data_IF_099731004610
#
_entry.id   IF_099731004610
#
_cell.length_a   1.000
_cell.length_b   1.000
_cell.length_c   1.000
_cell.angle_alpha   90.00
_cell.angle_beta   90.00
_cell.angle_gamma   90.00
#
_symmetry.space_group_name_H-M   'P 1'
#
loop_
_entity.id
_entity.type
_entity.pdbx_description
1 polymer ?
#
# COMPACT_ATOMS: atom_id res chain seq x y z
N UNK A 1 -21.88 57.63 -33.07
CA UNK A 1 -23.57 56.88 -32.66
C UNK A 1 -23.49 56.16 -31.29
N UNK A 2 -24.49 56.69 -30.57
CA UNK A 2 -25.06 56.37 -29.02
C UNK A 2 -26.02 55.18 -28.70
N UNK A 3 -26.00 54.15 -27.83
CA UNK A 3 -27.01 53.19 -27.33
C UNK A 3 -26.00 52.08 -27.47
N UNK A 4 -25.69 51.08 -26.80
CA UNK A 4 -26.08 50.84 -25.17
C UNK A 4 -28.14 50.57 -24.97
N UNK A 5 -27.90 49.30 -24.75
CA UNK A 5 -29.01 48.59 -24.65
C UNK A 5 -29.46 47.93 -23.47
N UNK A 6 -29.33 48.71 -21.88
CA UNK A 6 -30.13 47.39 -20.63
C UNK A 6 -30.83 47.59 -20.95
N UNK A 7 -31.99 47.22 -20.92
CA UNK A 7 -33.80 46.86 -20.56
C UNK A 7 -34.01 44.87 -19.38
N UNK A 8 -33.15 45.21 -18.16
CA UNK A 8 -34.45 44.02 -16.94
C UNK A 8 -35.62 44.11 -16.62
N UNK A 9 -36.44 44.01 -17.33
CA UNK A 9 -37.86 43.68 -17.02
C UNK A 9 -38.53 42.54 -18.02
N UNK A 10 -38.97 41.38 -17.14
CA UNK A 10 -40.48 40.76 -17.24
C UNK A 10 -40.84 40.18 -15.45
N UNK A 11 -42.13 40.74 -15.27
CA UNK A 11 -42.50 40.67 -14.55
C UNK A 11 -44.48 40.96 -14.48
N UNK A 12 -45.31 39.78 -14.34
CA UNK A 12 -46.62 40.00 -13.60
C UNK A 12 -47.54 40.84 -14.95
N UNK A 13 -48.56 39.38 -15.11
CA UNK A 13 -49.91 39.46 -15.65
C UNK A 13 -50.77 38.49 -15.59
N UNK A 14 -51.68 38.64 -15.24
CA UNK A 14 -52.56 37.52 -15.13
C UNK A 14 -52.61 36.56 -13.73
N UNK A 15 -53.11 35.97 -13.10
CA UNK A 15 -55.28 36.84 -13.22
C UNK A 15 -56.00 35.91 -11.93
N UNK A 16 -56.28 36.02 -11.39
CA UNK A 16 -57.02 35.43 -10.38
C UNK A 16 -58.54 34.89 -10.99
N UNK A 17 -59.23 33.89 -10.94
CA UNK A 17 -60.49 33.76 -10.27
C UNK A 17 -60.96 32.32 -9.76
N UNK A 18 -61.90 32.76 -8.55
CA UNK A 18 -62.21 31.77 -7.33
C UNK A 18 -63.54 31.94 -7.91
N UNK A 19 -64.47 30.74 -7.29
CA UNK A 19 -65.98 31.32 -6.37
C UNK A 19 -65.47 30.39 -4.73
N UNK A 20 -66.27 31.16 -3.70
CA UNK A 20 -66.51 30.18 -2.66
C UNK A 20 -67.85 30.12 -3.05
N UNK A 21 -68.58 29.67 -2.15
CA UNK A 21 -68.70 29.19 -0.96
C UNK A 21 -70.02 28.13 0.06
N UNK A 22 -69.93 28.01 0.95
CA UNK A 22 -71.08 27.43 1.62
C UNK A 22 -71.01 26.11 1.72
N UNK A 23 -71.38 24.71 2.74
CA UNK A 23 -71.59 25.38 3.87
C UNK A 23 -72.20 23.94 4.84
N UNK A 24 -72.38 23.68 6.32
CA UNK A 24 -73.09 23.24 6.99
C UNK A 24 -72.84 22.00 7.24
N UNK A 25 -73.01 21.68 8.59
CA UNK A 25 -73.38 20.26 9.47
C UNK A 25 -73.11 18.78 8.83
N UNK A 26 -72.35 18.13 9.74
CA UNK A 26 -72.90 16.85 10.98
C UNK A 26 -72.51 15.79 10.77
N UNK A 27 -71.90 14.93 11.37
CA UNK A 27 -72.19 13.73 11.47
C UNK A 27 -71.24 12.82 12.16
N UNK A 28 -70.86 12.54 13.47
CA UNK A 28 -69.96 11.26 14.04
C UNK A 28 -69.83 10.12 13.30
N UNK A 29 -68.74 9.50 13.79
CA UNK A 29 -68.19 8.12 14.19
C UNK A 29 -67.18 7.77 14.07
N UNK A 30 -66.57 6.85 15.05
CA UNK A 30 -65.42 5.60 15.21
C UNK A 30 -63.93 6.42 14.90
N UNK A 31 -63.78 6.30 16.07
CA UNK A 31 -61.78 6.04 16.22
C UNK A 31 -62.10 4.25 15.71
N UNK A 32 -60.54 4.23 15.36
CA UNK A 32 -59.86 2.89 15.02
C UNK A 32 -58.67 2.95 15.45
N UNK A 33 -58.08 1.95 16.30
CA UNK A 33 -57.09 2.16 16.55
C UNK A 33 -55.40 0.64 15.69
N UNK A 34 -54.74 1.03 15.55
CA UNK A 34 -53.09 1.02 14.81
C UNK A 34 -52.98 -0.21 15.57
N UNK A 35 -52.53 -1.19 15.58
CA UNK A 35 -52.18 -2.37 16.97
C UNK A 35 -51.32 -2.25 16.50
N UNK A 36 -49.87 -2.23 17.53
CA UNK A 36 -48.56 -2.83 17.43
C UNK A 36 -48.59 -4.40 17.28
N UNK A 37 -47.46 -4.90 16.54
CA UNK A 37 -47.15 -6.30 16.04
C UNK A 37 -45.92 -6.23 17.03
N UNK A 38 -46.78 -7.42 18.27
CA UNK A 38 -45.50 -8.30 18.87
C UNK A 38 -45.28 -9.63 18.50
N UNK A 39 -44.19 -9.88 18.02
CA UNK A 39 -43.80 -11.49 17.84
C UNK A 39 -42.79 -11.80 19.04
N UNK A 40 -44.27 -12.53 19.61
CA UNK A 40 -42.72 -13.29 20.63
C UNK A 40 -42.00 -14.72 20.71
N UNK A 41 -40.98 -14.82 20.92
CA UNK A 41 -40.33 -15.85 20.95
C UNK A 41 -40.47 -16.83 22.02
N UNK A 42 -40.92 -17.84 21.45
CA UNK A 42 -41.03 -19.10 22.55
C UNK A 42 -40.13 -19.98 23.28
N UNK A 43 -39.77 -19.62 24.31
CA UNK A 43 -38.53 -20.95 24.66
C UNK A 43 -39.11 -22.02 25.37
N UNK A 44 -38.32 -22.90 24.65
CA UNK A 44 -38.30 -24.20 25.19
C UNK A 44 -36.70 -24.62 25.61
N UNK A 45 -36.18 -25.12 26.93
CA UNK A 45 -34.89 -25.56 27.33
C UNK A 45 -35.26 -27.04 27.97
N UNK A 46 -34.20 -28.09 27.85
CA UNK A 46 -34.20 -28.68 28.93
C UNK A 46 -32.29 -28.72 29.37
N UNK A 47 -32.56 -28.90 30.64
CA UNK A 47 -31.17 -29.55 30.89
C UNK A 47 -30.50 -31.32 31.45
N UNK A 48 -29.67 -31.54 30.95
CA UNK A 48 -29.64 -31.96 32.12
C UNK A 48 -27.73 -32.18 31.93
N UNK A 49 -26.81 -31.80 32.41
CA UNK A 49 -25.66 -32.57 33.60
C UNK A 49 -24.46 -34.02 33.00
N UNK A 50 -23.63 -33.55 33.12
CA UNK A 50 -22.54 -34.81 33.70
C UNK A 50 -22.46 -35.95 32.68
N UNK A 51 -21.03 -36.38 33.00
CA UNK A 51 -19.85 -36.16 33.84
C UNK A 51 -18.58 -36.11 32.27
N UNK A 52 -17.29 -36.24 33.08
CA UNK A 52 -16.03 -36.50 32.57
C UNK A 52 -14.92 -37.43 33.68
N UNK A 53 -14.34 -38.48 32.71
CA UNK A 53 -12.74 -38.88 33.04
C UNK A 53 -11.85 -39.52 32.28
N UNK A 54 -11.03 -39.46 31.80
CA UNK A 54 -9.66 -40.38 31.86
C UNK A 54 -9.47 -41.41 30.66
N UNK A 55 -8.47 -41.43 29.83
CA UNK A 55 -7.50 -42.59 29.48
C UNK A 55 -7.55 -43.78 30.51
N UNK A 56 -6.41 -44.98 29.58
CA UNK A 56 -5.73 -44.70 28.77
C UNK A 56 -5.41 -45.72 28.21
N UNK A 57 -4.14 -46.16 26.72
CA UNK A 57 -4.01 -47.71 26.11
C UNK A 57 -4.79 -48.47 25.58
N UNK A 58 -4.52 -48.90 24.59
CA UNK A 58 -2.97 -49.70 24.10
C UNK A 58 -2.80 -50.42 22.84
N UNK A 59 -1.72 -50.83 22.47
CA UNK A 59 -1.68 -51.99 21.28
C UNK A 59 -1.59 -53.44 21.54
N UNK A 60 -1.82 -54.43 20.86
CA UNK A 60 -1.35 -54.75 20.11
C UNK A 60 -2.88 -55.25 18.81
N UNK A 61 -1.99 -55.99 17.47
CA UNK A 61 -0.96 -55.99 16.61
C UNK A 61 -1.28 -57.40 16.22
N UNK A 62 -0.03 -57.19 14.76
CA UNK A 62 0.60 -58.92 13.79
C UNK A 62 -0.03 -58.97 13.01
N UNK A 63 0.21 -59.45 11.82
CA UNK A 63 0.03 -60.41 10.79
C UNK A 63 -1.41 -60.97 10.16
N UNK A 64 -1.46 -61.08 8.97
CA UNK A 64 -0.56 -61.92 7.95
C UNK A 64 -1.30 -61.86 6.56
N UNK A 65 0.44 -61.88 5.59
CA UNK A 65 0.46 -63.13 4.58
C UNK A 65 -0.41 -62.90 3.60
N UNK A 66 -0.67 -62.41 1.80
CA UNK A 66 -0.18 -63.07 1.07
C UNK A 66 -0.11 -62.50 -0.10
N UNK A 67 0.94 -61.93 -0.98
CA UNK A 67 1.07 -63.27 -2.22
C UNK A 67 0.52 -62.90 -3.19
N UNK A 68 0.31 -62.61 -5.01
CA UNK A 68 1.68 -63.11 -5.41
C UNK A 68 2.26 -62.40 -6.50
N UNK A 69 3.57 -62.25 -7.00
CA UNK A 69 4.49 -62.46 -7.50
C UNK A 69 3.29 -61.70 -9.61
N UNK A 70 4.84 -61.17 -10.07
CA UNK A 70 3.94 -60.70 -11.30
C UNK A 70 5.29 -59.49 -12.27
N UNK A 71 6.27 -59.47 -12.20
CA UNK A 71 7.43 -59.78 -13.12
C UNK A 71 7.56 -58.40 -14.33
N UNK A 72 8.34 -57.91 -14.51
CA UNK A 72 9.20 -57.05 -15.43
C UNK A 72 9.12 -57.60 -17.01
N UNK A 73 9.16 -56.71 -17.42
CA UNK A 73 9.75 -56.72 -19.26
C UNK A 73 9.93 -55.52 -20.02
N UNK A 74 10.81 -55.03 -20.24
CA UNK A 74 11.07 -53.67 -21.47
C UNK A 74 10.65 -54.02 -23.03
N UNK A 75 10.65 -53.09 -23.64
CA UNK A 75 11.57 -52.99 -24.85
C UNK A 75 12.14 -51.65 -25.09
N UNK A 76 13.00 -51.88 -25.78
CA UNK A 76 13.79 -50.48 -26.40
C UNK A 76 13.47 -50.12 -27.88
N UNK A 77 14.63 -49.12 -28.24
CA UNK A 77 14.41 -48.52 -29.46
C UNK A 77 14.34 -49.17 -30.77
N UNK A 78 13.69 -48.71 -31.88
CA UNK A 78 14.95 -48.24 -33.21
C UNK A 78 13.83 -47.59 -33.91
N UNK A 79 14.85 -46.46 -34.96
CA UNK A 79 14.95 -45.87 -35.68
C UNK A 79 14.10 -45.58 -37.23
N UNK A 80 14.42 -44.71 -38.09
CA UNK A 80 14.06 -44.70 -39.33
C UNK A 80 12.85 -45.02 -39.90
N UNK A 81 12.42 -43.78 -41.19
CA UNK A 81 12.57 -42.58 -41.66
C UNK A 81 12.23 -42.04 -42.87
N UNK A 82 12.48 -40.99 -43.04
CA UNK A 82 12.84 -40.05 -44.51
C UNK A 82 11.38 -40.00 -44.99
N UNK A 83 10.38 -39.13 -46.16
CA UNK A 83 11.81 -38.44 -47.10
C UNK A 83 11.17 -37.02 -47.33
N UNK A 84 11.75 -35.90 -47.72
CA UNK A 84 11.83 -34.65 -48.60
C UNK A 84 10.36 -33.75 -49.07
N UNK A 85 10.73 -32.93 -49.63
CA UNK A 85 11.45 -32.09 -50.35
C UNK A 85 10.91 -30.47 -50.46
N UNK A 86 11.92 -29.64 -50.46
CA UNK A 86 12.64 -28.41 -51.09
C UNK A 86 11.38 -27.08 -52.07
N UNK A 87 11.93 -26.06 -52.18
CA UNK A 87 12.95 -24.97 -52.42
C UNK A 87 12.24 -23.80 -52.04
N UNK A 88 13.27 -22.56 -52.16
CA UNK A 88 14.25 -21.83 -52.26
C UNK A 88 14.27 -20.49 -51.53
N UNK A 89 14.70 -19.70 -51.64
CA UNK A 89 16.69 -19.45 -52.51
C UNK A 89 16.90 -18.04 -51.41
N UNK A 90 18.00 -17.58 -51.24
CA UNK A 90 19.59 -17.51 -51.27
C UNK A 90 19.48 -16.33 -52.23
N UNK A 91 20.58 -15.83 -52.30
CA UNK A 91 22.13 -15.28 -51.44
C UNK A 91 22.51 -14.16 -51.91
N UNK A 92 23.54 -14.05 -51.26
CA UNK A 92 25.12 -13.38 -51.22
C UNK A 92 24.98 -11.85 -51.61
N UNK A 93 26.48 -11.65 -51.41
CA UNK A 93 27.65 -11.87 -50.92
C UNK A 93 28.51 -10.93 -50.65
N UNK A 94 29.78 -10.93 -49.64
CA UNK A 94 31.02 -11.21 -49.50
C UNK A 94 31.80 -9.64 -48.72
N UNK A 95 33.27 -9.71 -48.98
CA UNK A 95 33.92 -8.36 -48.20
C UNK A 95 34.84 -8.27 -49.02
N UNK A 96 35.78 -7.03 -47.91
CA UNK A 96 36.82 -6.28 -48.47
C UNK A 96 37.66 -6.12 -47.29
N UNK A 97 39.55 -6.11 -47.50
CA UNK A 97 40.14 -5.95 -46.51
C UNK A 97 41.05 -5.08 -46.75
N UNK A 98 41.69 -4.40 -45.77
CA UNK A 98 43.01 -3.92 -45.66
C UNK A 98 43.38 -3.13 -44.13
N UNK A 99 44.97 -3.58 -44.34
CA UNK A 99 45.48 -3.49 -42.77
C UNK A 99 46.59 -2.01 -42.56
N UNK A 100 47.26 -1.89 -41.83
CA UNK A 100 48.06 -1.03 -41.54
C UNK A 100 47.48 0.11 -40.26
N UNK A 101 48.24 0.73 -39.65
CA UNK A 101 49.58 0.03 -38.65
C UNK A 101 49.75 0.59 -37.41
N UNK A 102 50.88 -0.10 -36.90
CA UNK A 102 51.73 0.25 -35.58
C UNK A 102 51.17 1.59 -34.18
N UNK A 103 51.88 1.24 -33.30
CA UNK A 103 52.95 1.03 -32.47
C UNK A 103 52.36 0.63 -31.42
N UNK A 104 53.32 -0.30 -30.86
CA UNK A 104 54.16 -0.75 -29.04
C UNK A 104 54.56 0.23 -28.75
N UNK A 105 54.96 0.50 -27.70
CA UNK A 105 56.19 0.82 -26.64
C UNK A 105 56.26 0.36 -24.94
N UNK A 106 56.76 -0.20 -24.67
CA UNK A 106 56.83 -0.65 -23.23
C UNK A 106 58.22 -0.41 -22.24
N UNK A 107 58.18 -0.44 -20.79
CA UNK A 107 60.07 -0.35 -20.32
C UNK A 107 58.69 -0.46 -18.75
N UNK A 108 58.65 -0.98 -17.79
CA UNK A 108 60.49 -0.92 -17.58
C UNK A 108 61.34 0.19 -16.65
N UNK A 109 61.36 0.40 -15.48
CA UNK A 109 61.52 -0.12 -13.82
C UNK A 109 61.11 0.54 -12.85
N UNK A 110 61.31 0.52 -11.47
CA UNK A 110 61.99 -0.18 -10.46
C UNK A 110 61.61 -0.65 -9.48
N UNK A 111 62.13 -1.15 -8.14
CA UNK A 111 62.14 -1.31 -6.91
C UNK A 111 61.72 -0.37 -5.96
N UNK A 112 61.16 -0.49 -4.78
CA UNK A 112 61.87 -1.44 -3.44
C UNK A 112 60.57 -1.82 -2.66
N UNK A 113 60.44 -2.67 -1.96
CA UNK A 113 61.46 -3.75 -0.84
C UNK A 113 61.39 -2.03 0.86
N UNK A 114 60.83 -2.67 2.02
CA UNK A 114 60.72 -3.71 2.31
C UNK A 114 59.52 -3.60 3.62
N UNK A 115 59.27 -4.83 4.45
CA UNK A 115 58.88 -5.13 5.64
C UNK A 115 58.00 -3.90 6.57
N UNK A 116 57.20 -4.38 6.82
CA UNK A 116 56.77 -5.62 8.26
C UNK A 116 56.31 -4.92 9.87
N UNK A 117 55.43 -5.71 10.19
CA UNK A 117 54.96 -6.84 10.88
C UNK A 117 53.92 -6.26 12.24
N UNK A 118 52.73 -7.69 12.03
CA UNK A 118 52.24 -8.54 13.61
C UNK A 118 51.70 -7.00 14.01
N UNK A 119 50.61 -7.36 14.86
CA UNK A 119 50.07 -7.98 15.70
C UNK A 119 50.66 -8.22 17.19
N UNK A 120 49.91 -8.35 18.41
CA UNK A 120 48.35 -9.35 18.50
C UNK A 120 47.93 -8.79 20.07
N UNK A 121 46.82 -9.26 19.80
CA UNK A 121 45.75 -9.32 21.18
C UNK A 121 45.82 -9.73 22.63
N UNK A 122 45.04 -9.00 23.47
CA UNK A 122 44.65 -9.85 24.86
C UNK A 122 43.16 -9.45 25.26
N UNK A 123 42.72 -10.43 26.10
CA UNK A 123 41.50 -10.24 26.54
C UNK A 123 41.46 -10.51 28.16
N UNK A 124 40.72 -10.07 28.56
CA UNK A 124 39.75 -10.49 29.65
C UNK A 124 39.11 -8.82 30.48
N UNK A 125 37.80 -8.90 30.88
CA UNK A 125 37.34 -9.59 32.00
C UNK A 125 37.00 -9.62 32.91
N UNK A 126 35.41 -9.02 34.34
CA UNK A 126 35.16 -9.26 35.31
C UNK A 126 33.87 -8.51 35.00
N UNK A 127 32.74 -9.44 36.10
CA UNK A 127 31.64 -8.28 36.24
C UNK A 127 31.66 -8.76 38.23
N UNK A 128 30.47 -7.48 38.08
CA UNK A 128 29.62 -7.59 39.80
C UNK A 128 28.53 -6.96 39.60
N UNK A 129 27.43 -7.07 40.28
CA UNK A 129 25.70 -6.78 40.85
C UNK A 129 26.36 -5.60 41.59
N UNK A 130 24.85 -5.05 41.95
CA UNK A 130 24.48 -4.04 42.61
C UNK A 130 23.10 -3.18 42.58
N UNK A 131 22.51 -3.48 43.31
CA UNK A 131 20.90 -2.77 43.94
C UNK A 131 21.26 -2.55 44.98
N UNK A 132 20.38 -1.22 45.54
CA UNK A 132 19.35 -1.06 46.74
C UNK A 132 18.31 -0.15 46.38
N UNK A 133 17.23 0.07 47.49
CA UNK A 133 16.18 0.63 47.01
C UNK A 133 15.98 2.13 47.29
N UNK A 134 15.32 2.52 46.83
CA UNK A 134 14.13 3.62 47.42
C UNK A 134 14.48 4.51 48.73
N UNK A 135 13.69 5.85 48.18
CA UNK A 135 13.34 7.19 49.31
C UNK A 135 14.24 8.45 49.21
N UNK A 136 13.73 9.01 48.58
CA UNK A 136 12.93 10.48 49.05
C UNK A 136 14.21 11.59 50.08
N UNK A 137 14.23 12.62 49.57
CA UNK A 137 13.75 13.90 49.74
C UNK A 137 14.41 15.28 48.83
N UNK A 138 13.13 16.11 49.16
CA UNK A 138 13.47 17.61 49.07
C UNK A 138 14.78 18.52 48.81
N UNK A 139 14.94 19.42 47.75
CA UNK A 139 15.30 20.70 47.07
C UNK A 139 16.47 20.89 47.72
N UNK A 140 17.70 21.72 46.75
CA UNK A 140 18.49 22.63 46.67
C UNK A 140 18.99 23.56 45.50
N UNK A 141 18.35 24.43 44.80
CA UNK A 141 18.49 25.39 43.97
C UNK A 141 19.79 25.23 43.23
N UNK A 142 19.33 25.98 42.05
CA UNK A 142 20.39 26.43 40.69
C UNK A 142 20.62 25.60 40.00
N UNK A 143 20.78 25.74 38.26
CA UNK A 143 20.38 27.21 37.90
C UNK A 143 19.53 27.38 36.95
N UNK A 144 19.45 28.94 36.34
CA UNK A 144 17.98 29.08 35.64
C UNK A 144 18.57 29.35 34.08
N UNK A 145 18.92 28.14 33.86
CA UNK A 145 19.45 28.08 32.11
C UNK A 145 18.09 27.97 31.38
N UNK A 146 17.78 29.12 30.83
CA UNK A 146 16.65 29.12 29.41
C UNK A 146 17.05 27.91 28.55
N UNK A 147 15.93 27.23 29.21
CA UNK A 147 15.54 25.74 28.24
C UNK A 147 14.63 26.47 27.24
N UNK A 148 14.97 27.28 26.41
CA UNK A 148 14.17 27.48 25.26
C UNK A 148 13.43 25.55 24.95
N UNK A 149 11.97 25.55 25.21
CA UNK A 149 11.60 24.30 24.89
C UNK A 149 11.28 24.67 23.21
N UNK A 150 12.19 23.91 22.29
CA UNK A 150 11.77 24.55 20.72
C UNK A 150 10.70 23.74 20.92
N UNK A 151 9.41 24.44 20.93
CA UNK A 151 8.38 22.91 21.01
C UNK A 151 8.03 23.45 19.52
N UNK A 152 8.72 22.67 18.50
CA UNK A 152 8.33 22.53 17.00
C UNK A 152 6.79 22.15 17.12
N UNK A 153 5.69 22.93 17.27
CA UNK A 153 4.39 23.14 17.16
C UNK A 153 4.27 22.74 15.27
N UNK A 154 4.40 21.51 14.93
CA UNK A 154 3.72 21.13 13.65
C UNK A 154 2.14 21.73 13.22
N UNK A 155 2.32 22.41 12.58
CA UNK A 155 1.03 23.01 11.66
C UNK A 155 0.16 21.96 11.38
N UNK A 156 -0.62 22.23 12.01
CA UNK A 156 -1.91 21.16 11.78
C UNK A 156 -2.61 21.78 10.05
N UNK A 157 -2.69 21.19 9.05
CA UNK A 157 -3.06 21.61 8.01
C UNK A 157 -4.57 21.28 8.28
N UNK A 158 -5.25 22.65 7.75
CA UNK A 158 -6.98 22.62 7.57
C UNK A 158 -7.93 21.76 6.50
N UNK A 159 -8.32 20.69 7.00
CA UNK A 159 -9.13 20.41 5.75
C UNK A 159 -9.91 21.38 4.65
N UNK A 160 -9.24 21.08 3.55
CA UNK A 160 -9.70 21.43 2.17
C UNK A 160 -10.65 21.46 1.46
N UNK A 161 -11.50 20.30 2.04
CA UNK A 161 -12.46 19.41 0.65
C UNK A 161 -13.51 18.56 1.62
N UNK A 162 -15.22 18.79 0.91
CA UNK A 162 -16.26 18.69 1.31
C UNK A 162 -17.00 18.19 0.05
N UNK A 163 -18.24 17.63 0.65
CA UNK A 163 -18.98 17.21 -0.43
C UNK A 163 -19.37 18.35 -1.85
N UNK A 164 -19.24 19.71 -1.18
CA UNK A 164 -20.33 20.74 -1.90
C UNK A 164 -19.08 21.84 -2.51
N UNK A 165 -17.54 22.02 -1.61
CA UNK A 165 -16.89 22.68 -2.27
C UNK A 165 -15.04 21.69 -2.38
N UNK A 166 -14.04 22.29 -3.12
CA UNK A 166 -13.20 21.65 -2.91
C UNK A 166 -12.22 23.01 -3.30
N UNK A 167 -11.19 23.11 -2.15
CA UNK A 167 -10.37 23.93 -1.83
C UNK A 167 -8.83 23.87 -1.67
N UNK A 168 -8.42 22.84 -2.34
CA UNK A 168 -7.05 21.67 -2.24
C UNK A 168 -6.21 22.35 -2.85
N UNK A 169 -4.78 22.38 -2.77
CA UNK A 169 -3.64 22.94 -3.55
C UNK A 169 -3.65 21.29 -4.09
N UNK A 170 -3.45 21.11 -5.52
CA UNK A 170 -4.21 20.26 -6.77
C UNK A 170 -2.77 20.69 -7.52
N UNK A 171 -2.10 19.32 -8.19
CA UNK A 171 -0.61 19.18 -9.10
C UNK A 171 -1.35 18.26 -9.87
N UNK A 172 -0.08 18.30 -10.85
CA UNK A 172 0.13 16.98 -11.60
C UNK A 172 1.00 16.85 -11.62
N UNK A 173 1.83 15.19 -11.81
CA UNK A 173 3.20 14.69 -12.58
C UNK A 173 2.95 13.54 -13.38
N UNK A 174 4.09 14.19 -14.76
CA UNK A 174 3.88 13.26 -15.87
C UNK A 174 5.23 12.26 -15.63
N UNK A 175 5.21 10.39 -16.10
CA UNK A 175 5.84 9.99 -15.74
C UNK A 175 6.18 9.90 -16.93
N UNK A 176 7.34 10.01 -17.32
CA UNK A 176 8.06 10.27 -18.85
C UNK A 176 8.28 8.75 -19.19
N UNK A 177 8.32 7.60 -18.34
CA UNK A 177 8.40 6.43 -18.56
C UNK A 177 7.03 5.31 -19.33
N UNK A 178 5.62 5.97 -19.21
CA UNK A 178 4.72 5.53 -19.75
C UNK A 178 3.76 6.75 -20.74
N UNK A 179 3.99 7.69 -20.23
CA UNK A 179 3.13 8.99 -20.61
C UNK A 179 1.84 9.28 -19.53
N UNK A 180 2.07 8.57 -18.42
CA UNK A 180 0.84 8.87 -17.94
C UNK A 180 0.83 9.85 -16.90
N UNK A 181 -0.36 11.10 -16.73
CA UNK A 181 -0.65 12.18 -15.83
C UNK A 181 -1.15 11.76 -14.97
N UNK A 182 -0.68 11.60 -13.48
CA UNK A 182 -1.25 11.61 -12.35
C UNK A 182 -1.79 13.00 -11.54
N UNK A 183 -2.44 12.69 -10.49
CA UNK A 183 -2.93 14.10 -10.14
C UNK A 183 -2.10 13.84 -9.01
N UNK A 184 -1.73 15.09 -8.31
CA UNK A 184 -1.46 15.05 -6.94
C UNK A 184 -1.68 16.21 -6.00
N UNK A 185 -1.65 16.43 -4.76
CA UNK A 185 -2.25 17.17 -4.01
C UNK A 185 -1.43 17.53 -2.85
N UNK A 186 -1.04 18.48 -2.37
CA UNK A 186 -0.61 19.21 -1.35
C UNK A 186 -1.26 18.53 0.00
N UNK A 187 -0.27 18.25 0.98
CA UNK A 187 -0.88 18.37 2.95
C UNK A 187 0.31 18.70 3.67
N UNK A 188 -0.30 19.49 4.12
CA UNK A 188 0.88 20.22 5.30
C UNK A 188 1.66 20.92 4.26
N UNK A 189 3.05 20.21 4.36
CA UNK A 189 4.42 21.28 3.41
C UNK A 189 4.77 20.31 2.15
N UNK A 190 3.93 18.74 2.64
CA UNK A 190 4.28 17.51 1.39
C UNK A 190 3.71 17.91 0.19
N UNK A 191 3.95 17.53 -1.02
CA UNK A 191 3.02 16.87 -2.01
C UNK A 191 2.78 15.07 -1.96
N UNK A 192 2.02 14.85 -2.46
CA UNK A 192 1.31 13.25 -2.39
C UNK A 192 0.78 13.11 -3.45
N UNK A 193 0.76 12.11 -4.38
CA UNK A 193 0.48 11.38 -5.29
C UNK A 193 -1.32 11.16 -4.78
N UNK A 194 -2.61 11.77 -5.19
CA UNK A 194 -3.68 11.68 -5.15
C UNK A 194 -4.50 10.58 -5.38
N UNK A 195 -3.94 9.98 -6.85
CA UNK A 195 -3.67 8.48 -7.41
C UNK A 195 -2.80 7.49 -7.13
N UNK A 196 -3.32 5.90 -7.43
CA UNK A 196 -2.54 4.79 -7.05
C UNK A 196 -1.62 4.99 -8.50
N UNK A 197 0.23 4.81 -8.45
CA UNK A 197 0.70 4.88 -9.17
C UNK A 197 0.47 3.23 -10.09
N UNK A 198 0.69 3.44 -11.32
CA UNK A 198 0.01 2.43 -12.32
C UNK A 198 0.98 1.76 -13.27
N UNK A 199 2.17 2.39 -12.72
CA UNK A 199 3.43 2.06 -13.97
C UNK A 199 3.43 0.60 -14.53
N UNK A 200 3.86 0.06 -15.43
CA UNK A 200 3.89 -1.54 -15.37
C UNK A 200 5.38 -1.94 -15.09
N UNK A 201 5.87 -3.15 -14.36
CA UNK A 201 7.02 -3.36 -14.36
C UNK A 201 6.37 -5.57 -13.90
N UNK A 202 7.55 -5.91 -14.58
CA UNK A 202 7.42 -7.23 -14.61
C UNK A 202 6.70 -8.06 -13.02
N UNK A 203 6.83 -7.14 -12.09
CA UNK A 203 6.63 -7.87 -10.47
C UNK A 203 5.37 -6.99 -9.88
N UNK A 204 4.43 -6.51 -10.96
CA UNK A 204 3.60 -5.99 -10.35
C UNK A 204 2.07 -5.92 -11.37
N UNK A 205 1.46 -6.16 -10.73
CA UNK A 205 -0.39 -7.10 -11.15
C UNK A 205 -1.60 -6.01 -10.73
N UNK A 206 -2.37 -5.88 -12.11
CA UNK A 206 -3.69 -5.32 -12.00
C UNK A 206 -4.55 -6.08 -10.50
N UNK A 207 -5.36 -5.44 -9.90
CA UNK A 207 -6.29 -6.50 -9.08
C UNK A 207 -7.41 -7.43 -10.19
N UNK A 208 -6.84 -8.84 -9.93
CA UNK A 208 -7.78 -9.95 -10.63
C UNK A 208 -7.19 -10.11 -12.13
N UNK A 209 -6.11 -9.14 -11.99
CA UNK A 209 -5.21 -9.36 -13.78
C UNK A 209 -6.17 -8.66 -14.54
N UNK A 210 -6.90 -7.63 -14.54
CA UNK A 210 -7.58 -7.07 -15.56
C UNK A 210 -7.09 -5.30 -15.72
N UNK A 211 -7.26 -5.43 -16.70
CA UNK A 211 -7.03 -3.90 -17.36
C UNK A 211 -7.85 -2.64 -16.53
N UNK A 212 -9.08 -2.90 -16.20
CA UNK A 212 -9.80 -2.13 -15.83
C UNK A 212 -10.21 -1.34 -14.42
N UNK A 213 -9.61 -2.87 -13.56
CA UNK A 213 -9.03 -2.80 -12.07
C UNK A 213 -7.22 -1.75 -12.00
N UNK A 214 -6.91 -1.63 -12.79
CA UNK A 214 -4.99 -1.17 -12.78
C UNK A 214 -5.50 0.35 -13.25
N UNK A 215 -7.04 1.00 -14.72
CA UNK A 215 -7.31 1.83 -14.64
C UNK A 215 -7.92 2.22 -13.36
N UNK A 216 -8.72 1.62 -12.54
CA UNK A 216 -9.39 2.41 -10.85
C UNK A 216 -8.90 2.19 -10.07
N UNK A 217 -7.85 1.40 -9.87
CA UNK A 217 -7.06 1.66 -8.63
C UNK A 217 -5.19 1.51 -8.82
N UNK A 218 -4.85 1.60 -10.30
CA UNK A 218 -3.23 1.47 -10.56
C UNK A 218 -3.20 0.16 -10.10
N UNK A 219 -1.54 -0.25 -10.13
CA UNK A 219 -1.24 -1.46 -9.79
C UNK A 219 -0.95 -1.95 -8.18
N UNK A 220 -0.64 -3.12 -7.99
CA UNK A 220 -0.27 -3.77 -6.60
C UNK A 220 1.16 -3.88 -7.49
N UNK A 221 2.20 -3.79 -6.09
CA UNK A 221 3.85 -3.87 -6.80
C UNK A 221 4.34 -4.90 -5.57
N UNK A 222 5.20 -5.83 -5.95
CA UNK A 222 6.22 -6.01 -4.41
C UNK A 222 6.52 -5.46 -4.05
N UNK A 223 7.15 -5.85 -3.06
CA UNK A 223 8.24 -4.59 -2.44
C UNK A 223 9.41 -4.61 -2.95
N UNK A 224 10.07 -5.76 -3.78
CA UNK A 224 10.49 -6.05 -4.76
C UNK A 224 10.61 -4.80 -5.90
N UNK A 225 9.51 -4.77 -6.25
CA UNK A 225 8.97 -3.99 -7.80
C UNK A 225 9.28 -2.43 -7.14
N UNK A 226 7.92 -2.19 -6.35
CA UNK A 226 8.32 -0.64 -5.66
C UNK A 226 9.73 -0.27 -5.49
N UNK A 227 10.50 -0.87 -4.60
CA UNK A 227 11.83 -0.52 -4.61
C UNK A 227 12.72 -0.41 -5.23
N UNK A 228 12.30 -0.91 -7.06
CA UNK A 228 13.19 -0.88 -7.80
C UNK A 228 14.29 -1.43 -7.43
N UNK A 229 14.17 -3.07 -7.15
CA UNK A 229 15.36 -4.21 -6.79
C UNK A 229 16.56 -3.86 -7.63
N UNK A 230 16.29 -3.89 -9.17
CA UNK A 230 16.49 -4.13 -10.16
C UNK A 230 18.15 -2.90 -10.39
N UNK A 231 17.53 -1.61 -10.11
CA UNK A 231 18.41 -0.32 -10.11
C UNK A 231 18.27 0.16 -11.51
N UNK A 232 16.96 0.32 -11.65
CA UNK A 232 16.55 0.49 -13.43
C UNK A 232 16.14 2.10 -13.47
N UNK A 233 15.97 2.89 -12.22
CA UNK A 233 15.52 4.49 -12.11
C UNK A 233 16.33 4.61 -11.26
N UNK A 234 16.56 4.14 -10.22
CA UNK A 234 17.84 4.98 -8.98
C UNK A 234 18.43 3.23 -8.54
N UNK A 235 19.91 3.82 -7.84
CA UNK A 235 20.92 2.38 -7.65
C UNK A 235 20.05 2.69 -5.62
N UNK A 236 19.27 3.51 -5.32
CA UNK A 236 18.99 3.64 -3.89
C UNK A 236 18.00 2.05 -3.09
N UNK A 237 17.84 1.54 -3.81
CA UNK A 237 16.65 0.63 -3.53
C UNK A 237 16.89 -0.80 -4.41
N UNK A 238 18.72 -1.10 -4.86
CA UNK A 238 18.98 -1.96 -5.53
C UNK A 238 19.49 -2.92 -4.62
N UNK A 239 18.96 -4.51 -5.18
CA UNK A 239 18.90 -5.91 -4.65
C UNK A 239 18.10 -5.91 -3.00
N UNK A 240 17.41 -4.52 -3.23
CA UNK A 240 15.60 -5.07 -1.62
C UNK A 240 14.96 -5.71 -2.47
N UNK A 241 14.51 -6.50 -1.34
CA UNK A 241 13.16 -7.58 -1.40
C UNK A 241 13.21 -8.51 -0.63
N UNK A 242 12.70 -9.77 -0.95
CA UNK A 242 11.73 -10.59 -0.45
C UNK A 242 12.94 -11.72 -0.18
N UNK A 243 13.41 -12.38 0.84
CA UNK A 243 14.89 -12.92 1.29
C UNK A 243 15.85 -12.15 1.44
N UNK A 244 16.01 -10.67 1.39
CA UNK A 244 17.10 -9.69 1.40
C UNK A 244 16.92 -8.43 2.25
N UNK A 245 17.94 -8.46 3.26
CA UNK A 245 17.93 -7.27 4.33
C UNK A 245 18.26 -5.94 3.18
N UNK A 246 17.59 -4.75 3.25
CA UNK A 246 18.13 -3.71 2.64
C UNK A 246 18.57 -2.62 3.40
N UNK A 247 19.56 -2.00 3.36
CA UNK A 247 20.30 -1.32 3.92
C UNK A 247 20.29 0.43 2.66
N UNK A 248 18.61 0.90 2.54
CA UNK A 248 19.22 1.85 1.17
C UNK A 248 19.66 3.39 1.84
N UNK A 249 19.69 4.14 0.78
CA UNK A 249 20.30 5.46 0.95
C UNK A 249 18.54 6.13 0.74
N UNK A 250 17.82 7.15 2.10
CA UNK A 250 16.93 7.63 2.01
C UNK A 250 16.87 8.95 1.58
N UNK A 251 15.71 9.98 0.02
CA UNK A 251 14.85 9.36 -0.11
C UNK A 251 14.96 8.20 -1.26
N UNK A 252 14.26 6.87 -0.93
CA UNK A 252 14.44 5.85 -2.42
C UNK A 252 13.59 6.20 -3.75
N UNK A 253 13.62 6.71 -4.55
CA UNK A 253 12.74 7.03 -5.60
C UNK A 253 12.06 5.57 -6.02
N UNK A 254 12.80 4.69 -6.08
CA UNK A 254 12.13 2.87 -6.12
C UNK A 254 11.03 2.87 -7.63
N UNK A 255 9.92 3.09 -7.60
CA UNK A 255 9.52 2.69 -8.86
C UNK A 255 8.68 4.05 -9.16
N UNK A 256 8.82 5.12 -8.23
CA UNK A 256 8.60 6.73 -8.51
C UNK A 256 8.66 7.18 -9.50
N UNK A 257 7.63 8.18 -10.47
CA UNK A 257 8.71 9.28 -11.59
C UNK A 257 10.00 10.61 -10.92
N UNK A 258 10.08 10.85 -11.75
CA UNK A 258 11.93 11.30 -11.55
C UNK A 258 11.19 12.35 -10.91
N UNK A 259 11.79 12.89 -10.11
CA UNK A 259 11.69 13.72 -8.52
C UNK A 259 10.56 13.86 -7.02
N UNK A 260 10.31 12.05 -7.68
CA UNK A 260 9.18 11.60 -6.45
C UNK A 260 10.12 10.20 -5.78
N UNK A 261 9.44 9.89 -4.71
CA UNK A 261 10.01 8.92 -4.10
C UNK A 261 8.93 7.85 -3.16
N UNK A 262 9.48 6.71 -2.87
CA UNK A 262 8.55 6.23 -2.03
C UNK A 262 8.38 6.56 -0.67
N UNK A 263 7.58 6.84 0.19
CA UNK A 263 7.34 7.32 1.47
C UNK A 263 7.77 6.21 2.53
N UNK A 264 8.95 7.04 3.13
CA UNK A 264 9.48 6.56 4.31
C UNK A 264 8.28 5.90 5.63
N UNK A 265 8.32 5.75 6.90
CA UNK A 265 7.37 5.69 8.23
C UNK A 265 7.82 6.82 8.46
N UNK A 266 8.43 7.62 8.83
CA UNK A 266 8.58 9.19 9.21
C UNK A 266 7.71 9.78 8.34
N UNK A 267 7.43 10.17 6.93
CA UNK A 267 6.75 10.51 5.90
C UNK A 267 5.35 10.84 6.29
N UNK A 268 4.75 9.13 6.24
CA UNK A 268 3.29 8.85 6.73
C UNK A 268 3.19 9.43 8.01
N UNK A 269 4.01 8.85 9.15
CA UNK A 269 3.68 10.18 10.45
C UNK A 269 3.91 11.41 10.24
N UNK A 270 4.56 12.02 9.32
CA UNK A 270 4.17 13.77 9.07
C UNK A 270 2.97 13.75 8.62
N UNK A 271 2.64 12.89 7.28
CA UNK A 271 1.48 13.10 7.15
C UNK A 271 -0.13 13.23 7.56
N UNK A 272 0.12 12.02 8.89
CA UNK A 272 -1.04 11.88 9.66
C UNK A 272 -0.80 12.84 11.27
N UNK A 273 0.22 13.29 11.30
CA UNK A 273 0.71 14.60 12.50
C UNK A 273 -0.36 15.64 11.59
N UNK A 274 -0.34 16.01 10.31
CA UNK A 274 -0.32 17.20 9.80
C UNK A 274 -1.76 17.12 9.71
N UNK A 275 -2.44 16.14 9.84
CA UNK A 275 -4.32 16.25 10.01
C UNK A 275 -4.93 15.80 10.98
N UNK A 276 -4.26 16.04 12.14
CA UNK A 276 -4.44 15.59 13.92
C UNK A 276 -4.34 14.43 14.52
N UNK A 277 -3.58 13.34 13.55
CA UNK A 277 -3.04 12.35 14.46
C UNK A 277 -3.73 10.76 13.60
N UNK A 278 -3.21 9.57 14.17
CA UNK A 278 -3.91 8.24 13.18
C UNK A 278 -5.12 8.16 13.32
N UNK A 279 -5.40 8.70 14.51
CA UNK A 279 -6.85 8.39 15.02
C UNK A 279 -7.78 8.78 14.14
N UNK A 280 -7.61 9.85 13.35
CA UNK A 280 -8.61 10.53 12.55
C UNK A 280 -7.99 10.61 10.79
N UNK A 281 -6.69 10.35 11.01
CA UNK A 281 -6.14 10.18 9.27
C UNK A 281 -7.10 9.28 8.69
N UNK A 282 -7.32 7.89 9.16
CA UNK A 282 -8.09 7.04 8.48
C UNK A 282 -9.35 7.58 7.42
N UNK A 283 -10.34 8.70 8.24
CA UNK A 283 -11.23 8.98 7.54
C UNK A 283 -11.23 10.07 6.81
N UNK A 284 -10.10 11.05 6.93
CA UNK A 284 -9.61 11.81 6.07
C UNK A 284 -9.02 11.83 4.78
N UNK A 285 -8.04 10.50 4.67
CA UNK A 285 -7.71 9.87 3.35
C UNK A 285 -8.48 8.65 3.07
N UNK A 286 -9.26 8.32 3.51
CA UNK A 286 -10.23 7.41 2.91
C UNK A 286 -11.04 7.92 1.59
N UNK A 287 -11.10 7.42 -0.16
CA UNK A 287 -11.98 8.18 -0.86
C UNK A 287 -13.54 8.02 -0.66
N UNK A 288 -13.95 9.00 -0.93
CA UNK A 288 -15.86 8.88 -0.67
C UNK A 288 -16.46 7.41 -1.35
N UNK A 289 -15.67 7.15 -2.28
CA UNK A 289 -16.23 5.86 -2.93
C UNK A 289 -14.92 4.61 -2.80
N UNK A 290 -15.53 3.30 -3.61
CA UNK A 290 -14.68 2.42 -3.71
C UNK A 290 -14.97 0.95 -2.30
N UNK A 291 -14.92 1.98 -1.45
CA UNK A 291 -15.32 1.29 -0.28
C UNK A 291 -16.65 0.43 0.27
N UNK A 292 -16.40 -0.55 1.22
CA UNK A 292 -17.97 -1.19 1.73
C UNK A 292 -18.69 -0.04 2.35
N UNK A 293 -19.81 0.09 2.53
CA UNK A 293 -20.08 1.06 3.54
C UNK A 293 -20.18 0.30 5.46
N UNK A 294 -19.71 0.99 6.47
CA UNK A 294 -19.76 0.45 7.26
C UNK A 294 -20.34 1.82 8.44
N UNK A 295 -21.09 1.23 9.59
CA UNK A 295 -22.36 2.08 10.32
C UNK A 295 -21.53 3.07 11.34
N UNK A 296 -19.99 2.99 11.50
CA UNK A 296 -19.61 3.54 12.01
C UNK A 296 -18.36 3.71 11.92
N UNK A 297 -18.11 4.43 10.52
CA UNK A 297 -16.40 4.56 9.99
C UNK A 297 -17.18 5.89 8.80
N UNK A 298 -16.79 6.92 8.50
CA UNK A 298 -16.93 8.09 7.83
C UNK A 298 -15.41 7.69 6.51
N UNK A 299 -15.83 8.61 5.13
CA UNK A 299 -14.48 8.51 4.31
C UNK A 299 -15.25 9.72 3.32
N UNK A 300 -14.85 10.86 4.17
CA UNK A 300 -14.69 12.18 4.01
C UNK A 300 -13.85 12.70 2.52
N UNK A 301 -12.41 12.37 2.66
CA UNK A 301 -11.77 12.69 1.78
C UNK A 301 -11.43 13.83 1.71
N UNK A 302 -11.43 14.70 3.28
CA UNK A 302 -10.95 16.23 3.23
C UNK A 302 -10.10 16.86 2.91
N UNK A 303 -9.17 15.92 2.94
CA UNK A 303 -7.74 16.58 1.76
C UNK A 303 -7.22 16.04 0.54
N UNK A 304 -8.17 15.62 -0.10
CA UNK A 304 -8.20 15.31 -1.40
C UNK A 304 -7.15 14.28 -1.80
N UNK A 305 -6.78 13.82 -0.95
CA UNK A 305 -6.01 12.47 -1.26
C UNK A 305 -6.59 11.35 -1.53
N UNK A 306 -8.12 10.67 -1.26
CA UNK A 306 -8.22 10.13 -2.28
C UNK A 306 -7.93 8.31 -2.07
N UNK A 307 -8.01 8.16 -1.45
CA UNK A 307 -7.31 6.67 -0.60
C UNK A 307 -8.30 5.65 -1.19
N UNK A 308 -7.93 4.91 -2.24
CA UNK A 308 -9.08 3.81 -2.82
C UNK A 308 -8.66 2.41 -2.35
N UNK A 309 -9.92 1.78 -1.63
CA UNK A 309 -9.57 0.13 -1.03
C UNK A 309 -9.38 -0.35 -2.56
N UNK A 310 -8.37 -0.76 -3.01
CA UNK A 310 -7.82 -1.79 -3.96
C UNK A 310 -7.28 -3.27 -3.94
N UNK A 311 -7.07 -3.38 -2.37
CA UNK A 311 -7.00 -4.79 -1.57
C UNK A 311 -5.62 -5.06 -1.71
N UNK A 312 -4.88 -6.21 -1.70
CA UNK A 312 -4.05 -6.55 -2.05
C UNK A 312 -3.99 -7.94 -2.78
N UNK A 313 -2.62 -8.49 -3.31
CA UNK A 313 -2.12 -9.81 -3.96
C UNK A 313 -1.66 -10.28 -3.27
N UNK A 314 -1.64 -12.09 -2.71
CA UNK A 314 -1.07 -12.38 -1.96
C UNK A 314 0.32 -13.25 -2.78
N UNK A 315 1.02 -13.91 -1.95
CA UNK A 315 2.14 -14.95 -2.44
C UNK A 315 1.56 -15.74 -3.44
N UNK A 316 0.55 -16.72 -3.43
CA UNK A 316 0.11 -17.70 -4.17
C UNK A 316 -0.64 -17.06 -5.20
N UNK A 317 -0.73 -16.02 -5.46
CA UNK A 317 -1.57 -15.70 -6.89
C UNK A 317 -2.64 -15.03 -6.70
N UNK A 318 -3.51 -15.18 -5.45
CA UNK A 318 -4.90 -14.87 -5.08
C UNK A 318 -4.61 -13.56 -4.81
N UNK A 319 -6.01 -13.13 -4.91
CA UNK A 319 -6.41 -11.37 -5.36
C UNK A 319 -7.17 -11.46 -3.61
N UNK A 320 -7.39 -10.36 -3.01
CA UNK A 320 -8.17 -10.10 -1.50
C UNK A 320 -8.61 -8.62 -1.57
N UNK A 321 -9.89 -8.62 -0.47
CA UNK A 321 -9.76 -7.61 0.36
C UNK A 321 -10.22 -6.01 -0.77
N UNK A 322 -10.22 -5.88 -1.87
CA UNK A 322 -10.83 -4.97 -2.76
C UNK A 322 -12.11 -4.58 -2.04
N UNK A 323 -12.34 -3.26 -1.25
CA UNK A 323 -13.73 -2.89 -0.64
C UNK A 323 -13.47 -2.76 0.95
N UNK A 324 -12.65 -3.33 1.11
CA UNK A 324 -11.86 -3.60 2.62
C UNK A 324 -10.87 -2.97 3.57
N UNK A 325 -9.81 -3.16 2.43
CA UNK A 325 -8.47 -2.55 2.52
C UNK A 325 -7.89 -1.51 1.32
N UNK A 326 -7.06 -0.35 2.16
CA UNK A 326 -6.49 0.44 1.12
C UNK A 326 -4.92 -0.18 1.59
N UNK A 327 -4.24 -0.36 1.13
CA UNK A 327 -2.45 -0.88 1.36
C UNK A 327 -1.45 -0.16 0.64
N UNK A 328 -0.59 0.73 0.68
CA UNK A 328 0.26 1.31 0.06
C UNK A 328 1.97 0.96 0.90
N UNK A 329 2.62 0.47 0.13
CA UNK A 329 4.20 0.05 0.35
C UNK A 329 4.72 1.35 0.74
N UNK A 330 5.70 1.68 2.23
CA UNK A 330 7.04 2.34 2.36
C UNK A 330 8.13 1.88 1.72
N UNK A 331 9.16 3.02 1.67
CA UNK A 331 10.60 2.60 1.47
C UNK A 331 11.27 1.72 2.62
N UNK A 332 11.11 2.53 4.00
CA UNK A 332 11.10 1.55 5.40
C UNK A 332 11.52 -0.13 5.39
N UNK A 333 12.62 -0.56 5.51
CA UNK A 333 12.42 -2.11 6.09
C UNK A 333 12.44 -2.11 7.40
N UNK A 334 11.99 -3.42 7.87
CA UNK A 334 11.35 -4.21 9.03
C UNK A 334 12.09 -5.32 9.01
N UNK A 335 13.38 -5.56 8.97
CA UNK A 335 13.86 -7.07 9.01
C UNK A 335 13.64 -8.08 7.43
N UNK A 336 12.43 -8.82 8.10
CA UNK A 336 12.35 -10.03 6.65
C UNK A 336 10.77 -9.34 6.13
N UNK A 337 9.98 -8.77 6.80
CA UNK A 337 9.02 -7.37 6.82
C UNK A 337 9.64 -6.19 5.78
N UNK A 338 8.20 -5.16 5.59
CA UNK A 338 8.86 -3.96 4.76
C UNK A 338 7.70 -2.60 5.80
N UNK A 339 7.70 -2.22 6.11
CA UNK A 339 6.61 -0.88 6.69
C UNK A 339 5.82 -0.24 5.69
N UNK A 340 4.21 -0.67 5.58
CA UNK A 340 3.16 -0.40 5.07
C UNK A 340 2.42 0.50 5.67
N UNK A 341 1.44 1.43 5.26
CA UNK A 341 0.43 2.17 5.29
C UNK A 341 -0.87 1.25 5.24
N UNK A 342 -1.49 1.16 6.03
CA UNK A 342 -3.28 0.77 5.78
C UNK A 342 -4.18 1.44 5.72
N UNK A 343 -5.33 1.09 5.29
CA UNK A 343 -6.56 2.22 6.00
C UNK A 343 -7.91 0.75 5.83
N UNK A 344 -9.23 0.91 6.84
CA UNK A 344 -9.89 -0.73 6.39
C UNK A 344 -11.31 -0.13 6.33
N UNK A 345 -12.08 -0.60 5.98
CA UNK A 345 -13.41 -0.11 5.90
C UNK A 345 -14.11 0.24 7.01
N UNK A 346 -13.70 -0.34 8.07
CA UNK A 346 -14.64 -0.25 9.46
C UNK A 346 -13.80 0.57 10.42
N UNK A 347 -13.36 1.47 10.16
CA UNK A 347 -12.18 2.14 10.82
C UNK A 347 -11.57 3.20 10.36
N UNK A 348 -11.77 4.38 11.88
CA UNK A 348 -11.05 5.67 10.80
C UNK A 348 -10.17 6.44 11.68
N UNK A 349 -9.11 5.03 11.60
CA UNK A 349 -7.69 5.16 12.35
C UNK A 349 -6.75 4.69 10.79
N UNK A 350 -6.19 5.49 10.22
CA UNK A 350 -4.73 5.04 9.45
C UNK A 350 -3.52 4.39 10.49
N UNK A 351 -3.48 3.55 9.65
CA UNK A 351 -2.37 2.72 10.19
C UNK A 351 -1.18 2.17 9.71
N UNK A 352 0.20 2.66 10.80
CA UNK A 352 1.56 2.11 9.77
C UNK A 352 2.09 0.61 10.65
N UNK A 353 1.99 -0.36 10.31
CA UNK A 353 2.68 -1.53 10.60
C UNK A 353 3.86 -2.43 9.55
N UNK A 354 4.35 -3.48 9.78
CA UNK A 354 5.06 -3.94 9.16
C UNK A 354 4.51 -5.21 8.28
N UNK A 355 4.91 -5.73 7.21
CA UNK A 355 4.23 -7.01 6.71
C UNK A 355 5.33 -7.76 5.40
N UNK A 356 4.92 -8.64 5.22
CA UNK A 356 5.76 -9.78 4.65
C UNK A 356 6.08 -8.96 2.79
N UNK A 357 7.54 -9.17 2.26
CA UNK A 357 7.98 -8.15 1.23
C UNK A 357 7.31 -9.03 -0.18
N UNK A 358 6.51 -10.25 0.28
CA UNK A 358 6.27 -10.65 -0.82
C UNK A 358 4.49 -10.90 -1.48
N UNK A 359 4.03 -9.90 -0.69
CA UNK A 359 2.64 -9.34 -1.10
C UNK A 359 2.67 -8.18 -1.77
N UNK A 360 1.63 -8.03 -2.96
CA UNK A 360 1.55 -6.63 -3.41
C UNK A 360 0.68 -5.55 -3.03
N UNK A 361 1.18 -4.60 -2.90
CA UNK A 361 0.15 -3.53 -1.95
C UNK A 361 0.47 -2.34 -3.07
N UNK A 362 -0.51 -1.65 -2.95
CA UNK A 362 -0.29 -0.54 -3.86
C UNK A 362 1.02 0.83 -3.79
N UNK A 363 1.13 1.41 -4.76
CA UNK A 363 2.26 2.88 -4.44
C UNK A 363 1.68 4.04 -4.29
N UNK A 364 1.47 5.04 -3.62
CA UNK A 364 1.76 6.10 -3.88
C UNK A 364 2.75 7.15 -3.46
N UNK A 365 3.76 7.82 -4.15
CA UNK A 365 4.60 8.44 -4.09
C UNK A 365 4.40 9.60 -3.59
N UNK A 366 5.53 10.36 -2.59
CA UNK A 366 5.03 11.26 -1.89
C UNK A 366 6.94 12.53 -2.43
N UNK A 367 6.58 13.60 -2.63
CA UNK A 367 7.82 14.68 -2.74
C UNK A 367 7.73 15.32 -1.27
N UNK A 368 8.63 16.31 -1.72
CA UNK A 368 9.10 17.21 -0.49
C UNK A 368 8.93 18.76 -1.32
#
# INVERSE_FOLDING_TARGET
MKKFLDLSSWRTALGNLLPSAHGHQGGSRKAAIGSMLIMAFAVVGCDDSSSASAGPNDEPGVESSSSSSGKVTEPAEVTSSSSEKAKSSSSDTQSEVKQSSSSEKTGKSSSSTDDASSSSVKLRSSSSVGTPESSSSEISSSSAGKIESSSSSVALATPCKTETEDNCEYGTVLDDRDGQTYKTVKIGDQWWMAENLNYKTDNSFCYKDSAEYCEKYGRLYTWAAAMDSAGTWSTNGKGCGYGKRCSPTYPVRGVCPEGWHLPTQTEWNTLFTAIGGQSTAGQMLKAASSWLAFSSSTNENAFGFSALSAGNKYYYGSYGNKGYDANFWGSTEFGSHAHYMYLRFNNDNAHLEDYAKYYCFSVRCVKD
#
